data_IF_084192825827
#
_entry.id   IF_084192825827
#
_cell.length_a   1.000
_cell.length_b   1.000
_cell.length_c   1.000
_cell.angle_alpha   90.00
_cell.angle_beta   90.00
_cell.angle_gamma   90.00
#
_symmetry.space_group_name_H-M   'P 1'
#
loop_
_entity.id
_entity.type
_entity.pdbx_description
1 polymer ?
#
# COMPACT_ATOMS: atom_id res chain seq x y z
N UNK A 1 3.45 18.86 -71.04
CA UNK A 1 4.38 19.71 -70.10
C UNK A 1 3.18 19.80 -68.42
N UNK A 2 4.56 19.03 -67.46
CA UNK A 2 3.59 18.70 -66.46
C UNK A 2 4.37 20.01 -64.88
N UNK A 3 3.48 20.65 -64.80
CA UNK A 3 3.61 21.74 -63.71
C UNK A 3 3.87 21.43 -62.33
N UNK A 4 5.16 21.57 -61.77
CA UNK A 4 5.14 20.86 -60.14
C UNK A 4 4.66 22.27 -59.59
N UNK A 5 3.73 22.45 -58.88
CA UNK A 5 3.55 22.94 -57.65
C UNK A 5 4.12 23.01 -56.78
N UNK A 6 5.52 23.62 -55.85
CA UNK A 6 5.94 23.61 -54.95
C UNK A 6 4.79 23.90 -53.63
N UNK A 7 4.00 23.37 -53.07
CA UNK A 7 3.82 24.03 -51.96
C UNK A 7 4.93 23.82 -51.04
N UNK A 8 5.26 25.29 -50.53
CA UNK A 8 5.60 25.75 -49.27
C UNK A 8 4.99 25.53 -47.74
N UNK A 9 5.51 24.69 -47.18
CA UNK A 9 4.92 24.43 -45.98
C UNK A 9 5.48 25.22 -44.82
N UNK A 10 5.36 26.56 -44.42
CA UNK A 10 5.67 27.28 -43.66
C UNK A 10 5.26 26.58 -42.04
N UNK A 11 7.16 26.33 -41.56
CA UNK A 11 7.23 26.07 -40.46
C UNK A 11 6.57 27.94 -39.59
N UNK A 12 6.10 27.32 -38.87
CA UNK A 12 6.02 28.78 -37.86
C UNK A 12 6.53 28.31 -36.46
N UNK A 13 7.76 29.31 -36.64
CA UNK A 13 8.73 29.34 -35.00
C UNK A 13 8.26 30.06 -34.12
N UNK A 14 8.76 29.69 -33.36
CA UNK A 14 8.35 30.11 -32.13
C UNK A 14 8.88 31.56 -31.60
N UNK A 15 8.96 32.80 -30.69
CA UNK A 15 10.01 33.38 -30.50
C UNK A 15 10.98 33.05 -29.12
N UNK A 16 11.78 33.22 -29.46
CA UNK A 16 12.88 33.09 -28.46
C UNK A 16 12.51 33.84 -26.93
N UNK A 17 11.74 34.91 -26.80
CA UNK A 17 11.02 35.41 -25.79
C UNK A 17 10.10 34.74 -25.37
N UNK A 18 8.81 33.93 -26.92
CA UNK A 18 7.24 33.14 -26.03
C UNK A 18 8.03 31.51 -25.36
N UNK A 19 9.39 31.29 -25.65
CA UNK A 19 10.11 30.43 -25.02
C UNK A 19 10.60 30.63 -23.59
N UNK A 20 11.11 31.54 -23.14
CA UNK A 20 11.83 32.08 -22.11
C UNK A 20 10.20 32.58 -21.04
N UNK A 21 9.84 33.00 -21.72
CA UNK A 21 8.04 33.14 -20.97
C UNK A 21 7.20 32.01 -20.93
N UNK A 22 6.99 31.01 -21.19
CA UNK A 22 6.76 30.40 -21.31
C UNK A 22 7.66 28.98 -20.32
N UNK A 23 9.03 28.88 -20.20
CA UNK A 23 9.67 28.28 -19.43
C UNK A 23 9.59 28.74 -17.88
N UNK A 24 9.18 30.20 -17.91
CA UNK A 24 9.49 30.91 -16.47
C UNK A 24 8.06 30.06 -15.78
N UNK A 25 6.72 30.60 -16.87
CA UNK A 25 5.73 29.70 -16.21
C UNK A 25 5.42 28.59 -16.01
N UNK A 26 6.18 27.51 -16.51
CA UNK A 26 6.08 26.04 -16.21
C UNK A 26 6.65 26.17 -14.80
N UNK A 27 7.87 26.92 -14.77
CA UNK A 27 8.56 26.83 -13.17
C UNK A 27 8.16 28.00 -12.20
N UNK A 28 7.09 28.19 -12.39
CA UNK A 28 6.67 28.41 -11.38
C UNK A 28 5.58 27.90 -10.79
N UNK A 29 4.96 26.94 -11.56
CA UNK A 29 3.75 26.47 -11.57
C UNK A 29 3.95 24.98 -11.03
N UNK A 30 5.51 24.49 -11.42
CA UNK A 30 6.62 23.39 -10.95
C UNK A 30 6.24 23.51 -9.53
N UNK A 31 6.93 24.22 -8.73
CA UNK A 31 7.34 24.75 -7.33
C UNK A 31 6.53 24.37 -6.75
N UNK A 32 4.98 25.11 -7.03
CA UNK A 32 3.83 25.36 -6.04
C UNK A 32 3.14 23.89 -5.96
N UNK A 33 3.19 22.91 -7.43
CA UNK A 33 3.05 21.26 -7.44
C UNK A 33 3.72 20.56 -6.98
N UNK A 34 5.16 20.90 -7.06
CA UNK A 34 5.74 19.19 -6.05
C UNK A 34 5.60 19.21 -4.62
N UNK A 35 5.32 19.82 -4.07
CA UNK A 35 4.91 19.30 -2.33
C UNK A 35 3.62 18.43 -2.15
N UNK A 36 2.82 18.99 -2.95
CA UNK A 36 1.69 18.24 -3.48
C UNK A 36 1.49 16.50 -3.59
N UNK A 37 2.15 16.65 -4.01
CA UNK A 37 2.27 14.90 -5.05
C UNK A 37 3.10 14.32 -3.78
N UNK A 38 3.92 14.82 -3.08
CA UNK A 38 4.62 14.05 -2.14
C UNK A 38 3.51 13.57 -0.53
N UNK A 39 2.64 14.39 -0.21
CA UNK A 39 1.77 14.61 0.89
C UNK A 39 0.97 13.61 0.41
N UNK A 40 0.70 13.31 -0.72
CA UNK A 40 -0.54 12.53 -1.61
C UNK A 40 0.10 11.49 -1.62
N UNK A 41 1.28 11.02 -2.15
CA UNK A 41 1.72 9.83 -1.71
C UNK A 41 2.08 9.22 -0.46
N UNK A 42 2.55 10.00 0.98
CA UNK A 42 2.45 9.81 2.02
C UNK A 42 0.86 9.40 2.85
N UNK A 43 0.02 10.22 2.26
CA UNK A 43 -1.37 10.08 2.64
C UNK A 43 -1.92 8.58 1.91
N UNK A 44 -1.84 8.18 0.39
CA UNK A 44 -1.90 6.74 0.07
C UNK A 44 -1.32 5.72 0.74
N UNK A 45 -0.29 5.95 0.97
CA UNK A 45 0.66 4.50 2.08
C UNK A 45 -0.06 4.25 3.33
N UNK A 46 -0.64 5.50 4.10
CA UNK A 46 -1.15 5.09 5.25
C UNK A 46 -3.36 4.77 4.94
N UNK A 47 -3.60 5.00 4.13
CA UNK A 47 -5.02 4.87 3.69
C UNK A 47 -4.90 3.54 3.16
N UNK A 48 -3.74 2.60 2.69
CA UNK A 48 -3.30 1.57 2.27
C UNK A 48 -3.57 0.38 3.61
N UNK A 49 -2.48 0.94 4.19
CA UNK A 49 -2.17 0.66 6.01
C UNK A 49 -3.60 0.08 6.45
N UNK A 50 -4.27 1.09 6.45
CA UNK A 50 -5.44 0.88 7.76
C UNK A 50 -6.79 -0.10 6.75
N UNK A 51 -6.54 0.36 5.00
CA UNK A 51 -7.06 -0.44 4.22
C UNK A 51 -6.90 -2.17 4.85
N UNK A 52 -5.84 -2.90 4.62
CA UNK A 52 -4.98 -3.84 5.02
C UNK A 52 -5.64 -4.32 6.43
N UNK A 53 -5.57 -3.18 7.50
CA UNK A 53 -5.76 -3.58 8.76
C UNK A 53 -7.35 -3.89 8.94
N UNK A 54 -8.27 -3.51 8.18
CA UNK A 54 -9.48 -3.44 8.27
C UNK A 54 -10.16 -5.00 7.70
N UNK A 55 -9.71 -5.29 6.55
CA UNK A 55 -9.45 -6.12 5.63
C UNK A 55 -9.45 -7.26 6.37
N UNK A 56 -8.11 -7.39 7.17
CA UNK A 56 -7.78 -8.49 8.01
C UNK A 56 -8.34 -8.87 9.26
N UNK A 57 -9.37 -7.92 9.75
CA UNK A 57 -10.07 -7.69 11.04
C UNK A 57 -11.40 -8.28 10.38
N UNK A 58 -11.82 -7.97 9.30
CA UNK A 58 -12.85 -8.53 8.52
C UNK A 58 -13.26 -10.03 8.58
N UNK A 59 -11.77 -10.63 8.10
CA UNK A 59 -11.33 -11.87 7.54
C UNK A 59 -11.67 -12.67 9.10
N UNK A 60 -10.49 -11.96 10.06
CA UNK A 60 -10.38 -12.96 11.38
C UNK A 60 -12.05 -12.81 11.95
N UNK A 61 -13.06 -11.84 11.59
CA UNK A 61 -14.40 -11.66 12.42
C UNK A 61 -14.68 -13.16 11.78
N UNK A 62 -14.57 -13.24 10.49
CA UNK A 62 -15.40 -14.06 9.76
C UNK A 62 -15.03 -15.45 10.06
N UNK A 63 -13.76 -15.88 10.20
CA UNK A 63 -13.61 -16.90 10.50
C UNK A 63 -13.66 -17.25 12.20
N UNK A 64 -13.55 -16.49 13.04
CA UNK A 64 -14.17 -16.58 14.46
C UNK A 64 -15.50 -16.67 14.57
N UNK A 65 -16.47 -16.35 13.82
CA UNK A 65 -17.71 -16.41 13.96
C UNK A 65 -17.85 -18.25 12.92
N UNK A 66 -17.01 -18.33 11.96
CA UNK A 66 -17.78 -19.52 11.43
C UNK A 66 -17.25 -20.56 12.14
N UNK A 67 -15.88 -20.82 13.11
CA UNK A 67 -15.28 -21.67 13.73
C UNK A 67 -15.79 -21.61 15.05
N UNK A 68 -16.61 -20.56 15.22
CA UNK A 68 -16.96 -20.32 17.05
C UNK A 68 -16.04 -20.22 17.74
N UNK A 69 -14.97 -19.48 17.75
CA UNK A 69 -13.46 -19.46 18.24
C UNK A 69 -13.08 -18.26 18.42
N UNK A 70 -12.68 -17.60 19.71
CA UNK A 70 -11.89 -16.22 19.72
C UNK A 70 -10.45 -16.28 19.23
N UNK A 71 -10.64 -15.37 18.28
CA UNK A 71 -9.29 -14.81 17.30
C UNK A 71 -8.79 -13.42 18.13
N UNK A 72 -7.42 -13.22 18.38
CA UNK A 72 -6.76 -12.33 18.71
C UNK A 72 -5.70 -11.98 17.63
N UNK A 73 -5.70 -9.97 17.02
CA UNK A 73 -5.00 -9.46 15.93
C UNK A 73 -3.86 -9.00 17.17
N UNK A 74 -2.37 -9.22 17.17
CA UNK A 74 -0.96 -8.60 17.41
C UNK A 74 -0.62 -8.12 16.50
N UNK A 75 0.21 -7.30 17.04
CA UNK A 75 1.20 -6.96 15.92
C UNK A 75 2.75 -8.05 16.44
N UNK A 76 3.58 -8.03 15.36
CA UNK A 76 4.62 -9.37 15.40
C UNK A 76 5.41 -9.12 14.31
N UNK A 77 6.96 -8.98 14.89
CA UNK A 77 8.27 -9.06 14.21
C UNK A 77 8.62 -9.84 13.55
N UNK A 78 8.10 -11.52 14.34
CA UNK A 78 9.07 -12.50 13.91
C UNK A 78 7.82 -13.22 13.33
N UNK A 79 6.85 -12.70 13.13
CA UNK A 79 5.69 -13.26 12.43
C UNK A 79 5.29 -15.01 13.46
N UNK A 80 6.00 -15.10 14.91
CA UNK A 80 5.09 -16.03 15.62
C UNK A 80 4.99 -15.75 16.93
N UNK A 81 5.00 -14.47 17.13
CA UNK A 81 5.29 -14.14 19.04
C UNK A 81 4.03 -12.09 18.48
N UNK A 82 3.59 -12.23 19.78
CA UNK A 82 2.80 -10.66 19.47
C UNK A 82 4.21 -9.92 20.49
N UNK A 83 4.23 -9.26 19.71
CA UNK A 83 5.29 -7.92 20.01
C UNK A 83 5.32 -7.32 21.29
N UNK A 84 6.37 -7.27 22.25
CA UNK A 84 6.06 -6.19 23.25
C UNK A 84 5.58 -4.84 23.10
N UNK A 85 4.51 -3.90 23.67
CA UNK A 85 3.95 -3.03 23.40
C UNK A 85 4.70 -1.72 22.99
N UNK A 86 5.73 -1.88 23.43
CA UNK A 86 6.93 -0.68 22.75
C UNK A 86 7.67 -1.18 21.69
N UNK A 87 7.83 -1.93 21.22
CA UNK A 87 8.61 -2.48 19.88
C UNK A 87 7.95 -2.52 18.75
N UNK A 88 6.84 -2.68 18.16
CA UNK A 88 6.35 -2.91 16.71
C UNK A 88 5.25 -2.08 16.89
N UNK A 89 4.96 -1.74 15.37
CA UNK A 89 4.15 -0.87 14.74
C UNK A 89 3.42 -1.61 13.75
N UNK A 90 2.19 -1.69 13.34
CA UNK A 90 1.36 -2.23 12.91
C UNK A 90 1.78 -2.03 11.31
N UNK A 91 2.40 -1.60 10.84
CA UNK A 91 3.37 -1.56 9.57
C UNK A 91 4.37 -2.69 9.33
N UNK A 92 4.96 -2.75 10.53
CA UNK A 92 6.08 -4.07 10.34
C UNK A 92 5.39 -5.51 10.46
N UNK A 93 3.90 -5.29 10.67
CA UNK A 93 3.69 -6.84 10.07
C UNK A 93 2.60 -7.03 11.81
N UNK A 94 1.65 -8.47 11.57
CA UNK A 94 0.50 -8.42 12.18
C UNK A 94 0.43 -10.31 12.45
N UNK A 95 -0.19 -10.66 13.39
CA UNK A 95 -0.57 -12.38 13.60
C UNK A 95 -1.71 -12.38 13.96
N UNK A 96 -2.51 -13.43 13.37
CA UNK A 96 -3.65 -13.47 13.74
C UNK A 96 -3.63 -15.13 14.19
N UNK A 97 -4.36 -15.46 15.21
CA UNK A 97 -4.28 -16.74 15.92
C UNK A 97 -5.70 -16.68 16.73
N UNK A 98 -6.06 -18.07 16.80
CA UNK A 98 -7.13 -18.67 17.88
C UNK A 98 -6.66 -18.13 19.40
N UNK A 99 -7.09 -17.27 19.94
CA UNK A 99 -6.49 -17.17 21.47
C UNK A 99 -7.94 -18.17 22.34
N UNK A 100 -7.15 -19.30 23.25
CA UNK A 100 -7.63 -20.06 23.78
C UNK A 100 -7.19 -20.51 25.10
N UNK A 101 -5.84 -19.43 25.27
CA UNK A 101 -5.26 -19.89 26.77
C UNK A 101 -5.10 -18.68 27.24
N UNK A 102 -4.11 -17.92 27.25
CA UNK A 102 -3.66 -16.54 27.57
C UNK A 102 -3.70 -15.78 26.88
N UNK A 103 -4.78 -14.56 27.14
CA UNK A 103 -5.57 -13.12 26.63
C UNK A 103 -4.01 -12.46 26.04
N UNK A 104 -3.56 -12.62 24.76
CA UNK A 104 -2.37 -11.85 23.99
C UNK A 104 -1.00 -12.63 23.91
N UNK A 105 -1.29 -13.62 24.54
CA UNK A 105 -0.09 -14.61 24.21
C UNK A 105 -0.35 -15.92 23.39
N UNK A 106 0.58 -16.20 22.71
CA UNK A 106 0.46 -17.45 21.77
C UNK A 106 1.13 -18.78 22.70
N UNK A 107 0.29 -19.37 22.54
CA UNK A 107 0.59 -20.47 23.20
C UNK A 107 0.55 -21.86 23.03
N UNK A 108 0.94 -23.10 23.31
CA UNK A 108 0.67 -24.35 22.94
C UNK A 108 -0.72 -24.46 22.32
N UNK A 109 -1.69 -23.96 22.85
CA UNK A 109 -3.03 -24.53 22.29
C UNK A 109 -3.84 -22.93 21.19
N UNK A 110 -2.95 -22.53 20.85
CA UNK A 110 -3.58 -21.60 19.96
C UNK A 110 -2.90 -22.05 18.30
N UNK A 111 -3.30 -21.87 17.45
CA UNK A 111 -3.03 -21.84 15.87
C UNK A 111 -3.15 -20.60 15.09
N UNK A 112 -2.15 -20.61 14.67
CA UNK A 112 -1.82 -19.53 13.65
C UNK A 112 -2.82 -19.72 12.36
N UNK A 113 -3.74 -18.53 12.23
CA UNK A 113 -4.60 -18.55 11.08
C UNK A 113 -4.32 -17.41 10.51
N UNK A 114 -3.80 -16.35 10.50
CA UNK A 114 -3.08 -15.34 9.36
C UNK A 114 -1.95 -15.11 9.73
N UNK A 115 -0.59 -14.72 8.54
CA UNK A 115 0.54 -14.10 9.16
C UNK A 115 0.42 -13.05 7.48
N UNK A 116 1.16 -11.78 8.52
CA UNK A 116 1.39 -10.82 7.71
C UNK A 116 2.91 -9.95 7.76
N UNK A 117 3.53 -9.85 6.95
CA UNK A 117 5.29 -9.20 7.11
C UNK A 117 5.30 -7.93 6.71
N UNK A 118 5.84 -7.17 7.07
CA UNK A 118 6.47 -5.55 6.90
C UNK A 118 6.49 -5.79 5.44
N UNK A 119 5.18 -4.65 4.72
CA UNK A 119 4.93 -4.61 2.93
C UNK A 119 4.87 -6.05 2.00
N UNK A 120 4.04 -6.54 1.53
CA UNK A 120 3.87 -7.31 0.99
C UNK A 120 4.88 -7.23 -0.60
N UNK A 121 5.89 -8.38 -0.48
CA UNK A 121 6.59 -8.77 -1.47
C UNK A 121 5.79 -10.41 -1.57
N UNK A 122 4.69 -10.30 -2.75
CA UNK A 122 4.38 -11.81 -2.93
C UNK A 122 3.73 -12.21 -1.41
N UNK A 123 2.08 -11.92 -1.49
CA UNK A 123 1.15 -12.83 -0.64
C UNK A 123 0.95 -14.29 -1.95
N UNK A 124 1.53 -15.43 -1.78
CA UNK A 124 1.85 -16.62 -2.55
C UNK A 124 0.54 -16.92 -1.87
N UNK A 125 -0.73 -17.12 -2.52
CA UNK A 125 -2.26 -17.75 -2.10
C UNK A 125 -1.62 -18.95 -2.44
N UNK A 126 -1.47 -19.78 -1.70
CA UNK A 126 -0.94 -20.84 -1.61
C UNK A 126 -2.57 -21.67 -0.90
N UNK A 127 -3.42 -21.96 -1.62
CA UNK A 127 -4.77 -22.69 -1.21
C UNK A 127 -4.31 -23.56 -1.34
N UNK A 128 -3.92 -24.49 -0.32
CA UNK A 128 -4.01 -25.66 0.22
C UNK A 128 -5.57 -26.25 0.90
N UNK A 129 -6.58 -26.60 -0.23
CA UNK A 129 -7.47 -27.21 0.12
C UNK A 129 -7.13 -28.47 1.01
N UNK A 130 -7.36 -28.89 2.13
CA UNK A 130 -7.43 -30.13 2.54
C UNK A 130 -8.31 -30.86 2.02
N UNK A 131 -8.13 -32.17 1.70
CA UNK A 131 -9.11 -32.80 1.11
C UNK A 131 -9.20 -34.01 2.74
#
# INVERSE_FOLDING_TARGET
MRSYRKTGATFAGYTLLEIMVALSVIVILATLTAPSFQDSLVRNTREAAMLELTSALALARSEAVAQSRTLTICRSLDQATCAASSGADWDQGWIIFTDSGVAGEVNANDTLAAVQGPGKKQAEIILQTSS
#
